data_IF_201810067602
#
_entry.id   IF_201810067602
#
_cell.length_a   1.000
_cell.length_b   1.000
_cell.length_c   1.000
_cell.angle_alpha   90.00
_cell.angle_beta   90.00
_cell.angle_gamma   90.00
#
_symmetry.space_group_name_H-M   'P 1'
#
loop_
_entity.id
_entity.type
_entity.pdbx_description
1 polymer ?
#
# COMPACT_ATOMS: atom_id res chain seq x y z
N UNK A 1 -22.88 5.57 -22.53
CA UNK A 1 -23.78 4.95 -21.44
C UNK A 1 -24.10 5.30 -20.67
N UNK A 2 -25.22 5.46 -20.26
CA UNK A 2 -25.94 6.77 -18.71
C UNK A 2 -25.50 5.49 -17.64
N UNK A 3 -24.18 6.17 -17.07
CA UNK A 3 -23.81 5.68 -16.11
C UNK A 3 -24.86 5.55 -14.58
N UNK A 4 -25.66 4.71 -14.44
CA UNK A 4 -26.80 4.61 -13.20
C UNK A 4 -26.31 5.38 -12.12
N UNK A 5 -26.96 6.72 -12.39
CA UNK A 5 -27.05 7.62 -11.04
C UNK A 5 -27.84 7.05 -10.02
N UNK A 6 -28.03 5.80 -9.78
CA UNK A 6 -29.01 5.40 -8.64
C UNK A 6 -28.17 5.37 -7.24
N UNK A 7 -26.64 5.46 -7.50
CA UNK A 7 -25.76 5.38 -5.94
C UNK A 7 -26.24 7.35 -5.47
N UNK A 8 -25.82 8.07 -6.52
CA UNK A 8 -25.72 9.46 -6.26
C UNK A 8 -26.98 10.32 -5.91
N UNK A 9 -28.20 9.76 -6.53
CA UNK A 9 -29.50 10.36 -6.09
C UNK A 9 -30.02 9.90 -4.65
N UNK A 10 -29.54 8.04 -4.49
CA UNK A 10 -29.88 8.11 -2.76
C UNK A 10 -28.94 8.74 -2.30
N UNK A 11 -27.90 9.15 -2.17
CA UNK A 11 -26.75 9.92 -1.31
C UNK A 11 -27.39 11.12 -1.29
N UNK A 12 -28.17 11.77 -2.37
CA UNK A 12 -28.55 12.89 -2.18
C UNK A 12 -29.98 12.98 -1.38
N UNK A 13 -30.83 11.84 -1.40
CA UNK A 13 -31.89 11.90 -0.97
C UNK A 13 -31.34 11.57 0.70
N UNK A 14 -30.70 10.80 0.45
CA UNK A 14 -30.52 10.73 2.62
C UNK A 14 -29.87 12.30 2.93
N UNK A 15 -29.11 13.14 2.09
CA UNK A 15 -28.93 14.12 2.95
C UNK A 15 -27.99 14.40 3.91
N UNK A 16 -27.04 15.60 3.91
CA UNK A 16 -26.32 15.70 4.82
C UNK A 16 -26.66 15.92 6.30
N UNK A 17 -26.13 15.28 7.39
CA UNK A 17 -26.64 15.90 8.85
C UNK A 17 -25.52 15.97 9.44
N UNK A 18 -25.74 16.89 10.56
CA UNK A 18 -24.87 17.09 11.35
C UNK A 18 -23.98 16.05 12.11
N UNK A 19 -22.67 15.44 12.03
CA UNK A 19 -21.99 14.60 12.47
C UNK A 19 -22.05 13.48 12.21
N UNK A 20 -23.38 13.27 10.80
CA UNK A 20 -23.46 12.50 9.84
C UNK A 20 -23.10 11.46 9.06
N UNK A 21 -22.95 10.14 8.58
CA UNK A 21 -21.93 9.85 7.18
C UNK A 21 -21.95 10.16 6.42
N UNK A 22 -23.11 11.04 5.52
CA UNK A 22 -22.66 11.65 4.64
C UNK A 22 -22.83 13.12 4.22
N UNK A 23 -21.77 13.85 3.46
CA UNK A 23 -21.06 15.16 3.95
C UNK A 23 -21.32 15.49 1.88
N UNK A 24 -21.97 17.16 1.83
CA UNK A 24 -21.78 17.69 0.97
C UNK A 24 -20.94 18.54 0.61
N UNK A 25 -20.34 18.70 -0.57
CA UNK A 25 -19.02 19.61 -0.66
C UNK A 25 -19.25 20.87 -2.18
N UNK A 26 -19.15 21.36 -2.87
CA UNK A 26 -19.56 21.95 -4.09
C UNK A 26 -17.70 21.56 -4.83
N UNK A 27 -16.61 22.07 -3.59
CA UNK A 27 -15.26 21.99 -4.00
C UNK A 27 -14.19 21.71 -2.79
N UNK A 28 -13.40 21.63 -2.91
CA UNK A 28 -11.75 21.29 -1.92
C UNK A 28 -11.09 22.56 -2.90
N UNK A 29 -10.51 23.00 -1.95
CA UNK A 29 -9.32 23.46 -3.21
C UNK A 29 -7.89 23.60 -1.69
N UNK A 30 -7.01 23.62 -2.22
CA UNK A 30 -5.26 23.54 -1.63
C UNK A 30 -5.09 24.90 -0.67
N UNK A 31 -5.64 25.90 -1.51
CA UNK A 31 -5.04 27.64 -0.57
C UNK A 31 -6.06 27.37 0.35
N UNK A 32 -7.72 27.08 0.26
CA UNK A 32 -8.37 27.56 1.33
C UNK A 32 -8.51 26.28 2.92
N UNK A 33 -8.61 24.96 1.98
CA UNK A 33 -8.74 24.01 3.07
C UNK A 33 -7.75 22.82 3.58
N UNK A 34 -6.27 23.42 2.75
CA UNK A 34 -5.04 22.99 3.73
C UNK A 34 -4.57 23.97 4.38
N UNK A 35 -5.39 25.13 4.59
CA UNK A 35 -4.60 26.36 5.34
C UNK A 35 -4.84 25.63 7.17
N UNK A 36 -3.56 26.13 7.84
CA UNK A 36 -3.27 25.63 9.21
C UNK A 36 -4.64 25.82 9.84
N UNK A 37 -5.33 25.16 10.84
CA UNK A 37 -5.98 25.35 11.60
C UNK A 37 -7.23 25.38 10.39
N UNK A 38 -7.59 25.28 9.48
CA UNK A 38 -8.99 24.74 8.59
C UNK A 38 -8.64 23.17 7.81
N UNK A 39 -7.78 22.69 8.14
CA UNK A 39 -7.19 21.53 7.80
C UNK A 39 -7.66 20.54 9.08
N UNK A 40 -7.19 21.08 10.13
CA UNK A 40 -7.27 20.54 11.15
C UNK A 40 -8.86 20.20 11.47
N UNK A 41 -9.24 20.95 11.32
CA UNK A 41 -10.91 21.14 11.35
C UNK A 41 -11.70 20.24 10.69
N UNK A 42 -11.18 20.23 9.26
CA UNK A 42 -12.38 19.34 8.39
C UNK A 42 -11.57 17.96 8.11
N UNK A 43 -9.76 17.64 8.73
CA UNK A 43 -9.71 16.37 9.22
C UNK A 43 -10.41 15.85 10.67
N UNK A 44 -10.78 16.58 11.64
CA UNK A 44 -11.52 16.26 12.96
C UNK A 44 -12.83 15.90 12.64
N UNK A 45 -13.62 16.62 11.54
CA UNK A 45 -15.11 16.44 11.09
C UNK A 45 -15.06 14.96 10.10
N UNK A 46 -13.89 14.58 9.41
CA UNK A 46 -13.84 13.33 8.59
C UNK A 46 -13.81 12.21 9.49
N UNK A 47 -13.06 12.54 10.69
CA UNK A 47 -12.54 10.91 11.43
C UNK A 47 -14.00 11.08 12.27
N UNK A 48 -14.34 11.92 12.57
CA UNK A 48 -15.80 11.76 13.22
C UNK A 48 -17.24 11.23 12.50
N UNK A 49 -17.24 11.85 10.98
CA UNK A 49 -17.82 11.56 10.38
C UNK A 49 -17.51 10.03 9.78
N UNK A 50 -16.70 9.24 9.67
CA UNK A 50 -16.16 7.63 9.24
C UNK A 50 -16.69 7.03 10.96
N UNK A 51 -16.28 7.19 11.86
CA UNK A 51 -16.67 6.85 13.21
C UNK A 51 -18.13 6.36 13.22
N UNK A 52 -19.05 7.97 13.21
CA UNK A 52 -20.26 8.00 13.15
C UNK A 52 -21.00 6.63 12.12
N UNK A 53 -20.48 6.76 11.30
CA UNK A 53 -20.71 5.71 9.57
C UNK A 53 -20.34 4.30 9.60
N UNK A 54 -19.92 4.30 11.12
CA UNK A 54 -19.54 2.32 11.40
C UNK A 54 -18.39 2.40 10.23
N UNK A 55 -17.24 2.98 10.11
CA UNK A 55 -15.87 2.79 9.91
C UNK A 55 -16.51 3.42 8.11
N UNK A 56 -17.10 4.40 7.98
CA UNK A 56 -17.23 4.43 6.38
C UNK A 56 -18.09 5.63 6.62
N UNK A 57 -17.54 7.08 5.70
CA UNK A 57 -18.31 8.05 5.34
C UNK A 57 -18.21 8.50 3.61
N UNK A 58 -19.68 9.04 3.45
CA UNK A 58 -19.57 9.45 1.95
C UNK A 58 -19.71 10.81 2.08
N UNK A 59 -18.85 11.15 0.71
CA UNK A 59 -18.48 12.57 0.24
C UNK A 59 -19.09 13.37 -1.08
N UNK A 60 -20.39 13.52 -0.84
CA UNK A 60 -20.67 13.87 -2.43
C UNK A 60 -20.16 15.27 -3.30
N UNK A 61 -19.50 15.24 -4.44
CA UNK A 61 -18.43 16.23 -4.57
C UNK A 61 -19.31 16.82 -5.84
N UNK A 62 -19.04 18.39 -5.82
CA UNK A 62 -19.72 18.87 -6.58
C UNK A 62 -20.91 19.39 -6.97
N UNK A 63 -21.57 19.24 -5.31
CA UNK A 63 -22.98 19.76 -4.91
C UNK A 63 -23.32 20.54 -4.35
N UNK A 64 -24.23 21.76 -3.70
CA UNK A 64 -24.12 22.81 -3.22
C UNK A 64 -24.59 21.78 -1.50
N UNK A 65 -24.91 22.38 -0.13
CA UNK A 65 -25.34 22.15 0.74
C UNK A 65 -26.24 21.67 0.74
N UNK A 66 -27.54 22.20 -0.18
CA UNK A 66 -29.10 21.51 -0.28
C UNK A 66 -29.27 20.39 -1.41
N UNK A 67 -28.00 19.77 -1.68
CA UNK A 67 -28.09 18.98 -2.52
C UNK A 67 -28.42 18.72 -3.72
N UNK A 68 -28.23 20.24 -4.59
CA UNK A 68 -28.28 20.33 -5.69
C UNK A 68 -27.12 20.38 -6.38
N UNK A 69 -27.13 19.40 -8.16
CA UNK A 69 -26.29 19.66 -8.83
C UNK A 69 -25.25 21.02 -9.37
N UNK A 70 -24.52 21.61 -8.68
CA UNK A 70 -23.74 22.61 -9.17
C UNK A 70 -22.91 22.47 -9.93
N UNK A 71 -22.04 20.84 -10.22
CA UNK A 71 -21.01 20.79 -11.75
C UNK A 71 -19.99 21.32 -11.31
N UNK A 72 -18.58 21.14 -11.44
CA UNK A 72 -17.69 22.19 -11.17
C UNK A 72 -16.96 21.53 -12.15
N UNK A 73 -15.46 22.38 -12.78
CA UNK A 73 -15.14 22.12 -14.09
C UNK A 73 -13.99 20.61 -13.28
N UNK A 74 -13.49 20.07 -14.83
CA UNK A 74 -12.86 18.87 -14.62
C UNK A 74 -11.29 18.67 -13.46
N UNK A 75 -10.68 20.05 -13.62
CA UNK A 75 -9.51 20.73 -13.02
C UNK A 75 -10.17 20.63 -11.32
N UNK A 76 -10.53 21.65 -11.47
CA UNK A 76 -11.71 21.47 -10.04
C UNK A 76 -12.10 20.70 -9.53
N UNK A 77 -12.81 19.66 -10.24
CA UNK A 77 -12.75 18.08 -9.27
C UNK A 77 -11.68 17.47 -9.28
N UNK A 78 -10.84 17.78 -9.90
CA UNK A 78 -9.37 17.01 -9.66
C UNK A 78 -8.58 17.16 -8.26
N UNK A 79 -8.93 18.72 -8.59
CA UNK A 79 -7.87 18.90 -6.89
C UNK A 79 -8.92 19.18 -5.76
N UNK A 80 -9.81 18.83 -6.12
CA UNK A 80 -10.92 18.02 -5.01
C UNK A 80 -10.43 16.83 -4.63
N UNK A 81 -10.43 16.37 -5.11
CA UNK A 81 -10.19 14.70 -5.51
C UNK A 81 -8.93 14.86 -4.24
N UNK A 82 -7.63 15.46 -5.03
CA UNK A 82 -6.74 15.49 -4.25
C UNK A 82 -6.74 15.95 -2.93
N UNK A 83 -7.72 16.75 -2.40
CA UNK A 83 -7.48 17.38 -0.80
C UNK A 83 -8.33 16.71 -0.46
N UNK A 84 -9.29 16.38 -0.81
CA UNK A 84 -10.11 14.79 0.11
C UNK A 84 -9.05 13.80 0.78
N UNK A 85 -8.31 13.75 -0.40
CA UNK A 85 -7.50 12.45 -0.13
C UNK A 85 -6.00 12.81 1.01
N UNK A 86 -5.46 14.01 1.38
CA UNK A 86 -4.46 14.66 2.30
C UNK A 86 -5.47 14.59 3.35
N UNK A 87 -7.07 14.99 3.20
CA UNK A 87 -7.48 15.10 4.70
C UNK A 87 -7.93 13.56 5.12
N UNK A 88 -8.11 12.91 4.01
CA UNK A 88 -8.57 11.12 5.15
C UNK A 88 -7.08 10.69 5.04
N UNK A 89 -5.72 11.06 4.60
CA UNK A 89 -4.99 10.48 5.40
C UNK A 89 -4.33 10.71 6.62
N UNK A 90 -4.91 12.37 6.87
CA UNK A 90 -4.33 13.16 7.90
C UNK A 90 -5.46 12.19 9.29
N UNK A 91 -6.49 12.08 8.42
CA UNK A 91 -7.90 11.37 9.39
C UNK A 91 -7.33 9.96 9.64
N UNK A 92 -6.29 9.24 9.17
CA UNK A 92 -6.60 7.64 9.34
C UNK A 92 -7.43 7.00 8.31
N UNK A 93 -7.46 7.87 7.05
CA UNK A 93 -9.44 7.46 6.64
C UNK A 93 -7.98 6.99 4.85
N UNK A 94 -9.30 6.19 4.01
CA UNK A 94 -9.00 6.71 2.38
C UNK A 94 -10.09 6.31 1.73
N UNK A 95 -9.39 6.84 0.62
CA UNK A 95 -10.59 6.90 -0.38
C UNK A 95 -11.04 5.48 -1.00
N UNK A 96 -11.91 5.02 -0.90
CA UNK A 96 -11.83 3.08 -0.76
C UNK A 96 -12.74 2.68 -2.19
N UNK A 97 -13.62 4.00 -2.80
CA UNK A 97 -14.20 4.41 -3.84
C UNK A 97 -14.37 5.56 -4.21
N UNK A 98 -14.73 6.02 -5.71
CA UNK A 98 -14.96 7.40 -5.96
C UNK A 98 -16.03 6.81 -7.52
N UNK A 99 -17.00 7.28 -7.90
CA UNK A 99 -17.67 7.43 -8.79
C UNK A 99 -18.01 8.70 -9.73
N UNK A 100 -17.99 8.96 -11.00
CA UNK A 100 -17.83 10.82 -11.32
C UNK A 100 -18.85 10.57 -12.35
N UNK A 101 -20.09 11.63 -12.89
CA UNK A 101 -20.55 11.75 -13.21
C UNK A 101 -20.47 13.33 -14.21
N UNK A 102 -21.09 13.57 -15.17
CA UNK A 102 -21.42 14.82 -15.87
C UNK A 102 -22.66 15.40 -14.85
N UNK A 103 -22.33 16.40 -14.47
CA UNK A 103 -23.32 17.46 -14.06
C UNK A 103 -25.35 17.78 -15.19
N UNK A 104 -24.43 18.08 -16.57
CA UNK A 104 -25.11 18.09 -17.49
C UNK A 104 -24.56 18.54 -18.37
N UNK A 105 -25.06 19.14 -19.39
CA UNK A 105 -24.57 20.34 -20.53
C UNK A 105 -24.36 21.79 -20.30
N UNK A 106 -23.27 22.26 -19.61
CA UNK A 106 -23.77 23.89 -20.01
C UNK A 106 -23.61 24.38 -21.22
N UNK A 107 -24.45 25.54 -21.49
CA UNK A 107 -24.53 25.73 -22.85
C UNK A 107 -23.64 25.80 -23.39
N UNK A 108 -24.35 25.65 -25.00
CA UNK A 108 -23.03 25.62 -26.26
C UNK A 108 -21.87 26.07 -26.11
N UNK A 109 -20.47 25.59 -25.54
CA UNK A 109 -19.40 25.59 -25.36
C UNK A 109 -18.78 25.32 -24.19
N UNK A 110 -19.34 25.57 -23.11
CA UNK A 110 -18.45 25.00 -21.99
C UNK A 110 -18.73 23.71 -21.66
N UNK A 111 -17.22 22.82 -21.47
CA UNK A 111 -17.20 21.61 -20.75
C UNK A 111 -17.89 21.37 -19.56
N UNK A 112 -18.55 20.47 -19.83
CA UNK A 112 -19.94 19.65 -18.84
C UNK A 112 -19.29 19.49 -17.29
N UNK A 113 -19.61 20.13 -16.18
CA UNK A 113 -19.39 20.12 -15.08
C UNK A 113 -19.36 18.86 -14.60
N UNK A 114 -18.78 18.32 -13.49
CA UNK A 114 -18.68 17.27 -12.77
C UNK A 114 -18.97 16.97 -11.97
N UNK A 115 -19.99 15.76 -11.41
CA UNK A 115 -20.39 15.45 -9.85
C UNK A 115 -19.73 14.17 -9.10
N UNK A 116 -19.53 14.05 -8.32
CA UNK A 116 -19.29 12.24 -7.78
C UNK A 116 -19.93 12.02 -6.34
N UNK A 117 -19.54 10.86 -6.14
CA UNK A 117 -19.53 10.52 -4.55
C UNK A 117 -18.30 9.60 -4.59
N UNK A 118 -17.46 10.26 -3.38
CA UNK A 118 -16.44 9.43 -2.59
C UNK A 118 -16.45 8.37 -1.47
N UNK A 119 -16.05 7.29 -1.61
CA UNK A 119 -16.72 6.76 0.02
C UNK A 119 -15.35 6.58 0.72
N UNK A 120 -15.26 7.04 1.58
CA UNK A 120 -14.02 6.79 2.45
C UNK A 120 -14.00 6.01 3.89
N UNK A 121 -13.50 5.59 4.19
CA UNK A 121 -13.05 4.48 5.25
C UNK A 121 -12.42 4.48 5.87
N UNK A 122 -12.50 3.68 7.56
CA UNK A 122 -11.49 3.82 8.60
C UNK A 122 -10.57 2.79 8.20
N UNK A 123 -9.40 3.32 8.81
CA UNK A 123 -7.86 2.62 8.38
C UNK A 123 -7.40 3.52 7.42
N UNK A 124 -6.14 4.05 7.63
CA UNK A 124 -5.30 4.63 6.13
C UNK A 124 -5.10 4.05 5.47
N UNK A 125 -4.61 4.45 4.15
CA UNK A 125 -5.04 3.93 2.89
C UNK A 125 -4.09 3.07 3.16
N UNK A 126 -3.56 1.50 2.88
CA UNK A 126 -2.70 0.97 2.54
C UNK A 126 -2.75 1.09 1.16
N UNK A 127 -2.74 2.85 0.91
CA UNK A 127 -1.97 2.85 -0.38
C UNK A 127 -0.38 2.93 -0.02
N UNK A 128 0.79 1.96 0.07
CA UNK A 128 1.73 2.15 -1.00
C UNK A 128 1.76 3.48 -1.38
N UNK A 129 2.82 4.48 -1.12
CA UNK A 129 3.53 5.50 -1.98
C UNK A 129 2.82 4.49 -3.72
N UNK A 130 2.31 5.25 -4.37
CA UNK A 130 2.43 4.22 -6.11
C UNK A 130 3.25 4.24 -6.19
N UNK A 131 4.90 4.95 -6.08
CA UNK A 131 5.86 4.99 -6.52
C UNK A 131 6.76 4.15 -5.10
N UNK A 132 6.54 3.98 -3.69
CA UNK A 132 7.19 2.98 -3.04
C UNK A 132 6.24 2.22 -2.34
N UNK A 133 6.62 0.86 -2.46
CA UNK A 133 5.80 -0.60 -1.92
C UNK A 133 6.83 -0.76 -0.66
N UNK A 134 6.48 -1.20 0.29
CA UNK A 134 6.77 -1.69 1.42
C UNK A 134 6.18 -3.42 1.62
N UNK A 135 7.26 -4.56 1.49
CA UNK A 135 6.93 -5.64 1.34
C UNK A 135 7.47 -6.65 2.35
N UNK A 136 6.85 -7.34 3.35
CA UNK A 136 7.43 -8.11 4.46
C UNK A 136 7.63 -9.63 4.45
N UNK A 137 8.44 -10.40 4.07
CA UNK A 137 8.39 -11.61 4.02
C UNK A 137 8.03 -12.39 5.81
N UNK A 138 7.49 -13.52 4.96
CA UNK A 138 7.06 -14.48 6.06
C UNK A 138 6.59 -16.06 5.40
N UNK A 139 7.29 -17.10 7.34
CA UNK A 139 7.40 -18.16 6.55
C UNK A 139 8.17 -18.95 7.23
N UNK A 140 8.50 -20.41 7.10
CA UNK A 140 9.38 -21.31 8.02
C UNK A 140 11.09 -21.06 7.66
N UNK A 141 11.80 -21.31 8.75
CA UNK A 141 13.09 -21.30 8.57
C UNK A 141 13.35 -22.25 7.35
N UNK A 142 14.39 -22.00 6.89
CA UNK A 142 15.27 -22.56 5.61
C UNK A 142 14.28 -22.82 4.41
N UNK A 143 13.02 -21.63 4.34
CA UNK A 143 12.17 -21.90 3.31
C UNK A 143 13.03 -20.80 2.55
N UNK A 144 13.54 -20.20 2.11
CA UNK A 144 14.63 -19.44 1.46
C UNK A 144 13.77 -17.57 1.48
N UNK A 145 13.32 -17.29 2.56
CA UNK A 145 12.88 -15.92 2.05
C UNK A 145 14.29 -14.81 1.63
N UNK A 146 14.87 -14.57 2.68
CA UNK A 146 16.41 -13.90 2.97
C UNK A 146 17.02 -14.16 1.46
N UNK A 147 16.95 -15.59 1.28
CA UNK A 147 17.44 -15.87 -0.35
C UNK A 147 17.26 -15.25 -0.94
N UNK A 148 15.78 -15.39 -1.48
CA UNK A 148 14.36 -14.71 -2.73
C UNK A 148 14.95 -13.62 -2.28
N UNK A 149 14.64 -12.49 -1.76
CA UNK A 149 15.11 -11.12 -1.65
C UNK A 149 16.21 -10.71 -2.10
N UNK A 150 17.39 -11.51 -1.42
CA UNK A 150 18.72 -11.27 -2.20
C UNK A 150 18.78 -11.56 -3.46
N UNK A 151 18.11 -12.46 -4.11
CA UNK A 151 18.27 -12.56 -5.55
C UNK A 151 17.84 -11.91 -6.69
N UNK A 152 16.72 -11.22 -5.73
CA UNK A 152 15.84 -10.01 -6.26
C UNK A 152 16.53 -9.01 -6.76
N UNK A 153 16.98 -8.60 -5.35
CA UNK A 153 17.52 -6.82 -4.90
C UNK A 153 18.77 -6.75 -5.87
N UNK A 154 19.60 -7.97 -5.77
CA UNK A 154 21.24 -7.85 -6.43
C UNK A 154 20.73 -8.96 -8.14
N UNK A 155 20.20 -9.49 -8.37
CA UNK A 155 19.65 -9.99 -9.46
C UNK A 155 20.81 -11.15 -9.86
N UNK A 156 21.63 -11.88 -9.23
CA UNK A 156 22.31 -13.11 -8.87
C UNK A 156 21.50 -14.27 -8.43
N UNK A 157 21.50 -15.30 -9.37
CA UNK A 157 20.88 -16.50 -8.93
C UNK A 157 21.39 -17.08 -7.92
N UNK A 158 20.91 -17.81 -6.80
CA UNK A 158 21.20 -18.81 -6.17
C UNK A 158 20.84 -20.46 -6.36
N UNK A 159 21.70 -21.06 -5.86
CA UNK A 159 21.72 -22.70 -5.91
C UNK A 159 20.41 -23.05 -5.18
N UNK A 160 19.62 -22.55 -4.05
CA UNK A 160 19.02 -23.04 -3.29
C UNK A 160 20.13 -23.27 -1.82
N UNK A 161 21.12 -22.53 -1.68
CA UNK A 161 22.13 -23.30 -0.59
C UNK A 161 22.14 -21.87 0.67
N UNK A 162 21.59 -20.54 -0.09
CA UNK A 162 21.54 -19.08 0.46
C UNK A 162 22.65 -18.67 0.29
N UNK A 163 23.48 -18.57 -0.84
CA UNK A 163 24.37 -17.19 -0.95
C UNK A 163 24.11 -16.53 -1.43
N UNK A 164 23.10 -15.88 -1.72
CA UNK A 164 22.54 -14.75 -1.45
C UNK A 164 21.96 -14.02 -0.28
N UNK A 165 21.33 -15.25 0.82
CA UNK A 165 21.48 -14.63 1.89
C UNK A 165 22.63 -13.73 2.56
N UNK A 166 23.41 -13.49 2.38
CA UNK A 166 24.26 -13.36 3.21
C UNK A 166 24.87 -11.77 2.15
N UNK A 167 23.70 -11.24 1.38
CA UNK A 167 23.55 -9.91 1.51
C UNK A 167 22.78 -9.20 2.28
N UNK A 168 22.01 -9.56 3.00
CA UNK A 168 20.67 -9.62 3.75
C UNK A 168 21.72 -9.31 5.49
N UNK A 169 22.17 -10.39 5.82
CA UNK A 169 23.04 -10.79 7.12
C UNK A 169 24.06 -10.06 7.29
N UNK A 170 23.57 -8.18 7.85
CA UNK A 170 24.74 -7.97 8.67
C UNK A 170 25.36 -7.84 9.82
N UNK A 171 25.20 -8.74 10.53
CA UNK A 171 25.37 -9.09 11.81
C UNK A 171 26.06 -10.33 11.86
N UNK A 172 27.69 -10.33 12.48
CA UNK A 172 28.77 -11.71 11.91
C UNK A 172 28.33 -12.48 12.56
N UNK A 173 27.59 -12.72 13.73
CA UNK A 173 26.92 -13.94 14.24
C UNK A 173 25.42 -14.66 13.56
N UNK A 174 24.88 -13.61 12.66
CA UNK A 174 24.31 -14.22 11.58
C UNK A 174 24.86 -14.97 10.45
N UNK A 175 26.20 -14.35 10.04
CA UNK A 175 26.82 -14.64 8.65
C UNK A 175 27.83 -16.34 9.40
N UNK A 176 27.88 -16.26 10.67
CA UNK A 176 28.61 -17.86 10.96
C UNK A 176 28.05 -18.83 11.27
N UNK A 177 26.38 -18.07 11.64
CA UNK A 177 25.56 -18.88 12.19
C UNK A 177 24.40 -19.58 11.17
N UNK A 178 24.55 -18.89 9.69
CA UNK A 178 23.55 -19.19 8.79
C UNK A 178 22.02 -18.95 9.16
N UNK A 179 21.61 -18.16 9.94
CA UNK A 179 20.56 -17.81 10.58
C UNK A 179 20.21 -16.54 11.19
N UNK A 180 19.40 -15.93 10.15
CA UNK A 180 18.57 -14.59 10.76
C UNK A 180 17.96 -13.99 11.90
N UNK A 181 18.57 -12.93 12.67
CA UNK A 181 17.90 -13.20 14.17
C UNK A 181 17.43 -11.71 14.31
N UNK A 182 18.07 -11.07 13.60
CA UNK A 182 17.27 -9.28 13.53
C UNK A 182 16.35 -8.67 12.40
N UNK A 183 15.73 -8.00 12.00
CA UNK A 183 14.97 -7.50 10.49
C UNK A 183 16.00 -7.21 9.49
N UNK A 184 15.56 -7.59 8.63
CA UNK A 184 16.87 -7.33 7.21
C UNK A 184 16.13 -6.05 6.47
N UNK A 185 16.96 -5.01 5.48
CA UNK A 185 15.82 -4.35 4.56
C UNK A 185 16.52 -4.40 3.58
N UNK A 186 16.26 -4.53 2.49
CA UNK A 186 16.43 -4.36 1.29
C UNK A 186 15.63 -3.17 0.04
N UNK A 187 16.13 -3.49 -1.04
CA UNK A 187 15.08 -2.07 -1.70
C UNK A 187 15.81 -2.86 -3.42
N UNK A 188 14.34 -2.44 -4.25
CA UNK A 188 14.18 -3.09 -5.54
C UNK A 188 13.54 -1.81 -6.17
N UNK A 189 14.65 -1.14 -7.08
CA UNK A 189 14.08 -0.66 -7.55
C UNK A 189 13.96 -0.46 -9.42
N UNK A 190 13.07 0.07 -10.05
CA UNK A 190 12.33 0.23 -11.21
C UNK A 190 12.30 1.86 -12.09
N UNK A 191 13.38 1.93 -12.87
CA UNK A 191 13.01 3.34 -13.50
C UNK A 191 12.04 3.35 -14.55
N UNK A 192 11.64 4.19 -14.92
CA UNK A 192 10.92 4.21 -16.29
C UNK A 192 11.20 4.38 -17.86
N UNK A 193 10.76 3.09 -18.48
CA UNK A 193 11.31 3.14 -19.85
C UNK A 193 12.91 1.92 -19.66
N UNK A 194 13.14 1.44 -18.44
CA UNK A 194 14.04 0.53 -18.36
C UNK A 194 13.31 -0.87 -18.65
N UNK A 195 14.34 -1.78 -19.34
CA UNK A 195 13.57 -3.06 -19.41
C UNK A 195 14.29 -3.70 -18.35
N UNK A 196 15.24 -3.32 -17.62
CA UNK A 196 16.00 -4.37 -16.43
C UNK A 196 15.55 -3.37 -15.08
N UNK A 197 15.19 -4.03 -13.95
CA UNK A 197 15.34 -3.63 -12.20
C UNK A 197 16.68 -2.70 -12.42
N UNK A 198 16.40 -1.61 -11.37
CA UNK A 198 17.59 -1.00 -11.08
C UNK A 198 18.13 -1.88 -9.71
N UNK A 199 19.30 -2.49 -9.66
CA UNK A 199 20.05 -3.38 -8.54
C UNK A 199 21.27 -2.84 -7.69
N UNK A 200 21.21 -3.67 -6.72
CA UNK A 200 22.54 -3.43 -5.91
C UNK A 200 23.90 -3.69 -6.84
N UNK A 201 25.13 -2.83 -7.04
CA UNK A 201 25.65 -4.07 -7.21
C UNK A 201 26.84 -4.46 -6.19
N UNK A 202 26.43 -3.64 -5.08
CA UNK A 202 27.30 -4.60 -3.47
C UNK A 202 26.49 -3.82 -2.40
N UNK A 203 25.35 -5.10 -1.82
CA UNK A 203 24.73 -4.92 -0.78
C UNK A 203 25.21 -4.46 0.59
N UNK A 204 26.53 -5.05 0.45
CA UNK A 204 27.06 -4.34 1.94
C UNK A 204 27.29 -3.01 1.97
N UNK A 205 27.23 -1.98 0.81
CA UNK A 205 28.26 -0.65 1.14
C UNK A 205 26.45 0.39 0.99
N UNK A 206 26.21 0.79 1.88
CA UNK A 206 25.13 1.26 2.28
C UNK A 206 24.95 2.61 1.11
N UNK A 207 26.08 3.11 0.41
CA UNK A 207 25.71 4.03 -0.84
C UNK A 207 25.11 3.49 -1.90
N UNK A 208 25.21 2.26 -2.20
CA UNK A 208 24.35 1.52 -3.57
C UNK A 208 23.25 1.45 -3.16
N UNK A 209 22.82 1.21 -2.05
CA UNK A 209 21.36 1.11 -1.35
C UNK A 209 20.77 2.64 -2.25
N UNK A 210 21.92 3.79 -1.72
CA UNK A 210 21.09 5.20 -2.04
C UNK A 210 21.03 5.37 -3.36
N UNK A 211 21.92 4.96 -3.80
CA UNK A 211 22.46 4.90 -5.41
C UNK A 211 20.87 4.06 -6.29
N UNK A 212 20.33 2.85 -5.71
CA UNK A 212 18.94 2.55 -6.35
C UNK A 212 18.35 3.34 -5.90
N UNK A 213 17.79 4.08 -4.93
CA UNK A 213 17.09 5.03 -4.67
C UNK A 213 16.82 6.20 -5.37
N UNK A 214 17.76 6.59 -5.77
CA UNK A 214 17.98 8.02 -6.61
C UNK A 214 17.69 7.30 -8.15
N UNK A 215 17.65 6.77 -8.85
CA UNK A 215 17.99 6.31 -9.82
C UNK A 215 16.63 5.27 -9.89
N UNK A 216 15.68 5.15 -9.64
CA UNK A 216 14.02 4.64 -9.33
C UNK A 216 13.30 5.30 -9.73
N UNK A 217 12.37 5.28 -10.33
CA UNK A 217 10.77 6.22 -10.30
C UNK A 217 10.09 5.40 -9.31
N UNK A 218 10.02 4.32 -9.28
CA UNK A 218 9.68 3.35 -8.72
C UNK A 218 10.08 2.43 -7.56
N UNK A 219 9.88 1.72 -6.22
CA UNK A 219 10.86 1.18 -5.57
C UNK A 219 9.79 0.04 -4.59
N UNK A 220 10.27 -0.96 -4.31
CA UNK A 220 9.83 -1.91 -3.40
C UNK A 220 11.09 -2.03 -2.72
N UNK A 221 10.62 -1.66 -1.19
CA UNK A 221 11.44 -1.90 -0.10
C UNK A 221 10.95 -3.13 0.97
N UNK A 222 11.71 -4.17 0.86
CA UNK A 222 11.56 -5.59 1.71
C UNK A 222 12.17 -5.18 3.21
N UNK A 223 10.52 -5.93 4.07
CA UNK A 223 11.46 -6.31 5.46
C UNK A 223 11.22 -7.83 5.46
N UNK A 224 12.62 -8.43 5.60
CA UNK A 224 12.81 -9.55 5.71
C UNK A 224 12.75 -10.01 7.11
N UNK A 225 11.91 -10.60 7.29
CA UNK A 225 11.55 -11.46 8.85
C UNK A 225 12.51 -12.70 9.17
N UNK A 226 12.42 -12.98 10.49
CA UNK A 226 12.97 -14.41 10.93
C UNK A 226 12.09 -15.30 10.89
N UNK A 227 12.30 -16.43 10.50
CA UNK A 227 11.85 -17.70 10.46
C UNK A 227 11.48 -18.32 11.31
N UNK A 228 12.43 -18.47 12.39
CA UNK A 228 12.34 -19.92 13.48
C UNK A 228 11.59 -19.14 14.53
N UNK A 229 10.91 -20.25 15.29
CA UNK A 229 10.13 -20.16 16.09
C UNK A 229 10.54 -19.21 17.25
N UNK A 230 11.56 -19.78 18.13
CA UNK A 230 11.85 -18.45 19.03
C UNK A 230 11.58 -16.91 19.02
N UNK A 231 12.05 -16.40 17.96
CA UNK A 231 12.26 -15.46 16.99
C UNK A 231 10.83 -14.77 16.79
N UNK A 232 9.84 -15.72 16.81
CA UNK A 232 8.39 -14.73 16.77
C UNK A 232 8.11 -13.41 17.22
N UNK A 233 8.43 -12.78 17.97
CA UNK A 233 8.18 -11.52 18.19
C UNK A 233 9.34 -10.78 17.63
N UNK A 234 10.21 -10.64 16.67
CA UNK A 234 10.70 -10.20 15.94
C UNK A 234 9.83 -10.52 14.50
N UNK A 235 9.06 -11.56 13.73
CA UNK A 235 8.86 -11.63 12.89
C UNK A 235 7.39 -10.79 13.40
N UNK A 236 6.90 -10.75 14.20
CA UNK A 236 5.58 -9.94 14.48
C UNK A 236 6.40 -8.60 14.52
N UNK A 237 7.06 -7.62 15.21
CA UNK A 237 7.57 -6.56 15.08
C UNK A 237 7.83 -6.50 13.60
N UNK A 238 8.60 -7.18 12.78
CA UNK A 238 8.75 -6.74 11.27
C UNK A 238 7.11 -6.76 10.61
N UNK A 239 6.41 -7.62 11.04
CA UNK A 239 4.98 -7.69 10.25
C UNK A 239 3.95 -6.56 10.83
N UNK A 240 3.69 -6.13 12.07
CA UNK A 240 3.23 -4.99 12.59
C UNK A 240 3.54 -3.45 12.68
N UNK A 241 5.12 -4.06 12.84
CA UNK A 241 5.60 -2.39 13.34
C UNK A 241 6.03 -2.08 12.42
N UNK A 242 6.10 -2.20 10.97
CA UNK A 242 6.86 -1.53 9.58
C UNK A 242 6.08 -1.03 8.71
N UNK A 243 4.74 -1.04 8.38
CA UNK A 243 3.51 -0.51 7.52
C UNK A 243 3.74 -1.18 6.70
N UNK A 244 3.72 -2.32 6.60
CA UNK A 244 3.69 -3.48 5.32
C UNK A 244 2.30 -2.38 4.67
N UNK A 245 2.51 -2.81 3.31
CA UNK A 245 1.31 -3.47 1.86
C UNK A 245 0.76 -4.61 2.02
N UNK A 246 2.49 -5.29 1.88
CA UNK A 246 1.98 -6.95 1.23
C UNK A 246 2.99 -7.51 2.51
N UNK A 247 2.17 -8.98 2.56
CA UNK A 247 2.85 -9.90 3.12
C UNK A 247 3.45 -10.55 1.71
N UNK A 248 4.42 -11.22 2.03
CA UNK A 248 5.38 -12.27 1.16
C UNK A 248 5.45 -13.87 1.87
N UNK A 249 4.80 -14.53 1.72
CA UNK A 249 4.50 -15.63 2.96
C UNK A 249 5.59 -17.05 1.87
N UNK A 250 6.55 -17.00 2.05
CA UNK A 250 7.57 -18.39 1.17
C UNK A 250 7.43 -19.47 1.96
N UNK A 251 6.96 -20.61 1.02
CA UNK A 251 6.81 -21.70 1.60
C UNK A 251 7.47 -22.45 0.39
N UNK A 252 8.95 -23.36 1.11
CA UNK A 252 9.91 -24.62 0.01
C UNK A 252 8.58 -25.60 -0.22
N UNK A 253 8.73 -25.79 -1.58
CA UNK A 253 8.63 -26.69 -1.85
C UNK A 253 8.54 -28.50 -1.12
N UNK A 254 9.75 -28.48 -1.35
CA UNK A 254 10.30 -29.63 -0.72
C UNK A 254 9.62 -30.00 0.86
N UNK A 255 9.26 -29.02 1.40
CA UNK A 255 8.98 -29.13 2.69
C UNK A 255 7.76 -28.89 2.91
N UNK A 256 6.82 -28.19 1.81
CA UNK A 256 5.60 -27.95 2.35
C UNK A 256 5.43 -27.12 3.49
N UNK A 257 3.96 -26.44 3.43
CA UNK A 257 3.72 -25.67 4.73
C UNK A 257 3.55 -26.41 5.98
N UNK A 258 4.37 -25.31 6.68
CA UNK A 258 4.88 -26.20 8.28
C UNK A 258 3.88 -25.33 8.94
N UNK A 259 3.92 -25.48 10.58
CA UNK A 259 3.28 -24.81 11.38
C UNK A 259 3.82 -23.24 11.39
N UNK A 260 4.87 -22.95 11.60
CA UNK A 260 5.26 -21.68 11.48
C UNK A 260 4.72 -20.66 10.29
N UNK A 261 4.83 -22.03 8.66
CA UNK A 261 4.09 -21.08 7.37
C UNK A 261 2.50 -20.61 7.71
N UNK A 262 1.65 -21.88 8.97
CA UNK A 262 0.67 -21.35 9.14
C UNK A 262 0.33 -20.47 10.19
N UNK A 263 1.01 -20.40 11.16
CA UNK A 263 0.87 -19.07 11.90
C UNK A 263 1.08 -17.81 11.55
N UNK A 264 2.37 -17.57 10.74
CA UNK A 264 2.89 -16.48 10.05
C UNK A 264 1.54 -16.06 9.29
N UNK A 265 0.90 -17.26 8.51
CA UNK A 265 -0.24 -16.81 7.29
C UNK A 265 -1.45 -16.00 8.61
N UNK A 266 -1.40 -16.42 9.59
CA UNK A 266 -2.39 -15.89 10.44
C UNK A 266 -2.18 -14.93 10.88
N UNK A 267 -1.27 -14.45 11.04
CA UNK A 267 -0.89 -13.07 11.52
C UNK A 267 -1.49 -11.78 10.35
N UNK A 268 -0.44 -12.55 9.05
CA UNK A 268 -0.81 -11.50 8.15
C UNK A 268 -2.45 -11.60 7.66
N UNK A 269 -3.33 -12.40 7.65
CA UNK A 269 -4.77 -12.38 7.74
C UNK A 269 -5.47 -11.56 8.71
N UNK A 270 -4.89 -11.48 9.86
CA UNK A 270 -5.07 -10.61 11.06
C UNK A 270 -4.80 -9.84 10.63
N UNK A 271 -3.68 -9.07 10.23
CA UNK A 271 -3.39 -7.55 10.03
C UNK A 271 -4.03 -6.94 8.99
N UNK A 272 -5.24 -8.07 8.09
CA UNK A 272 -5.70 -7.23 6.37
C UNK A 272 -4.66 -7.17 5.46
N UNK A 273 -3.54 -8.34 5.64
CA UNK A 273 -2.20 -7.63 4.43
C UNK A 273 -2.88 -8.19 3.35
N UNK A 274 -2.98 -7.65 2.21
CA UNK A 274 -2.80 -8.48 0.93
C UNK A 274 -1.74 -9.46 0.84
N UNK A 275 -1.98 -11.24 0.35
CA UNK A 275 -0.69 -11.74 0.70
C UNK A 275 -0.82 -12.59 -0.43
N UNK A 276 0.91 -12.58 -0.98
CA UNK A 276 1.07 -12.97 -2.03
C UNK A 276 1.80 -14.28 -1.29
N UNK A 277 2.03 -15.50 -2.46
CA UNK A 277 2.88 -17.16 -1.98
C UNK A 277 3.61 -16.87 -2.90
N UNK A 278 5.31 -17.44 -2.15
CA UNK A 278 5.85 -17.75 -2.88
C UNK A 278 6.17 -19.06 -2.83
N UNK A 279 6.72 -20.47 -3.99
CA UNK A 279 6.97 -21.27 -3.85
C UNK A 279 8.40 -21.25 -4.18
N UNK A 280 9.10 -21.49 -3.23
CA UNK A 280 10.59 -22.00 -3.41
C UNK A 280 11.06 -23.39 -3.49
N UNK A 281 12.22 -23.33 -3.68
CA UNK A 281 12.98 -25.14 -4.21
C UNK A 281 11.84 -25.81 -4.67
N UNK A 282 11.22 -25.46 -5.94
CA UNK A 282 10.28 -26.38 -6.75
C UNK A 282 11.31 -26.81 -8.09
N UNK A 283 12.76 -26.71 -7.77
CA UNK A 283 13.81 -27.97 -9.24
C UNK A 283 13.73 -28.88 -8.47
N UNK A 284 14.03 -30.23 -9.37
CA UNK A 284 13.85 -31.37 -8.62
C UNK A 284 15.28 -31.58 -8.61
N UNK A 285 15.35 -32.62 -7.44
CA UNK A 285 17.06 -32.79 -6.66
C UNK A 285 17.87 -33.08 -7.75
N UNK A 286 18.58 -32.66 -7.84
CA UNK A 286 19.90 -33.03 -9.22
C UNK A 286 19.67 -31.55 -10.42
N UNK A 287 18.96 -31.09 -10.54
CA UNK A 287 18.93 -30.20 -11.64
C UNK A 287 19.77 -28.83 -11.13
N UNK A 288 20.59 -28.44 -12.28
CA UNK A 288 21.78 -27.61 -11.86
C UNK A 288 21.44 -26.25 -12.38
N UNK A 289 20.60 -26.10 -13.02
CA UNK A 289 19.66 -24.72 -13.10
C UNK A 289 19.65 -23.81 -12.45
N UNK A 290 20.18 -22.90 -12.39
CA UNK A 290 19.44 -21.47 -11.44
C UNK A 290 18.04 -21.45 -11.20
N UNK A 291 17.56 -21.62 -10.16
CA UNK A 291 16.23 -21.09 -9.84
C UNK A 291 15.86 -19.75 -9.60
#
# INVERSE_FOLDING_TARGET
MSADRSALRRAIERGERDGGAIEFKERLTREVHLADGRMESLVAQLRHRVLSGDGEATYVLGVTDDGGLAGVSPDAFSETMDVLSLLADEADAHIADAETWSAGSGGDGDEAGLVGLATLRDGGVFEADEDHLVVGTAGHVDHGKSTLVGTLVTGRADDGQGGTRGFLDVQPHEVERGLSADLSYAVYGFADGADEPVRMDNPHRKSDRAGVVEAADRLVSFVDTVGHEPWLRTTIRGIVGQKLDYGLLVAAADDGPTKTTRDNLGILLATDLPTLVAITKAAPAGDSRPA
#
